data_IF_022705872194
#
_entry.id   IF_022705872194
#
_cell.length_a   1.000
_cell.length_b   1.000
_cell.length_c   1.000
_cell.angle_alpha   90.00
_cell.angle_beta   90.00
_cell.angle_gamma   90.00
#
_symmetry.space_group_name_H-M   'P 1'
#
loop_
_entity.id
_entity.type
_entity.pdbx_description
1 polymer ?
#
# COMPACT_ATOMS: atom_id res chain seq x y z
N UNK A 1 -23.27 7.95 21.58
CA UNK A 1 -21.88 7.69 22.48
C UNK A 1 -20.72 6.88 21.53
N UNK A 2 -19.83 7.06 20.68
CA UNK A 2 -19.10 5.91 20.05
C UNK A 2 -18.23 5.43 21.01
N UNK A 3 -18.11 3.95 21.29
CA UNK A 3 -17.68 3.12 22.26
C UNK A 3 -16.05 3.20 21.92
N UNK A 4 -14.88 2.95 22.71
CA UNK A 4 -13.79 3.19 22.40
C UNK A 4 -13.39 1.97 21.28
N UNK A 5 -14.02 0.97 21.76
CA UNK A 5 -14.02 -0.24 20.06
C UNK A 5 -13.98 0.32 18.97
N UNK A 6 -15.15 0.72 18.95
CA UNK A 6 -15.55 1.71 17.24
C UNK A 6 -15.12 2.56 17.28
N UNK A 7 -14.14 3.66 18.05
CA UNK A 7 -13.27 4.26 17.92
C UNK A 7 -11.90 3.28 16.85
N UNK A 8 -11.32 3.13 17.59
CA UNK A 8 -10.13 2.27 17.57
C UNK A 8 -10.64 0.82 16.29
N UNK A 9 -11.42 0.67 15.43
CA UNK A 9 -11.32 0.41 14.24
C UNK A 9 -11.73 1.45 13.52
N UNK A 10 -12.57 2.05 13.39
CA UNK A 10 -12.57 3.65 12.37
C UNK A 10 -10.98 4.05 12.07
N UNK A 11 -9.81 4.26 13.23
CA UNK A 11 -8.73 4.34 13.31
C UNK A 11 -7.82 3.08 12.63
N UNK A 12 -8.02 2.16 13.33
CA UNK A 12 -7.38 0.87 11.70
C UNK A 12 -7.86 0.75 10.69
N UNK A 13 -8.77 1.08 10.29
CA UNK A 13 -9.06 1.32 9.02
C UNK A 13 -8.54 2.62 7.91
N UNK A 14 -8.68 3.76 9.07
CA UNK A 14 -8.02 4.46 8.47
C UNK A 14 -7.04 4.22 7.52
N UNK A 15 -6.06 3.53 8.47
CA UNK A 15 -4.85 3.57 8.83
C UNK A 15 -4.11 2.49 7.14
N UNK A 16 -5.45 1.87 7.43
CA UNK A 16 -5.49 0.51 6.26
C UNK A 16 -5.89 1.06 4.96
N UNK A 17 -6.87 2.64 4.33
CA UNK A 17 -6.91 3.20 3.43
C UNK A 17 -6.08 4.16 3.48
N UNK A 18 -5.27 4.55 4.03
CA UNK A 18 -4.03 5.63 3.69
C UNK A 18 -2.66 4.62 3.25
N UNK A 19 -2.55 3.66 3.39
CA UNK A 19 -1.61 2.52 3.28
C UNK A 19 -2.09 2.27 1.71
N UNK A 20 -3.21 2.13 1.64
CA UNK A 20 -3.34 1.25 0.31
C UNK A 20 -3.18 2.92 -0.42
N UNK A 21 -3.84 3.47 -0.48
CA UNK A 21 -3.42 4.70 -1.35
C UNK A 21 -2.07 5.33 -1.83
N UNK A 22 -1.12 4.98 -0.68
CA UNK A 22 0.57 4.88 -0.83
C UNK A 22 0.97 4.47 -1.80
N UNK A 23 0.43 2.88 -1.74
CA UNK A 23 1.22 2.26 -2.93
C UNK A 23 0.49 1.98 -3.56
N UNK A 24 -0.93 2.34 -4.42
CA UNK A 24 -1.53 2.47 -5.19
C UNK A 24 -0.47 3.90 -5.89
N UNK A 25 -0.59 4.90 -5.34
CA UNK A 25 0.12 5.86 -5.75
C UNK A 25 1.16 5.32 -6.45
N UNK A 26 1.97 4.43 -5.74
CA UNK A 26 3.42 3.99 -6.70
C UNK A 26 3.06 2.90 -7.86
N UNK A 27 2.19 2.33 -7.88
CA UNK A 27 1.69 1.82 -9.28
C UNK A 27 1.44 1.95 -9.96
N UNK A 28 0.07 3.01 -9.79
CA UNK A 28 -0.85 3.86 -10.94
C UNK A 28 -0.64 5.36 -11.33
N UNK A 29 0.77 5.46 -10.32
CA UNK A 29 1.01 7.26 -10.67
C UNK A 29 1.85 7.74 -11.74
N UNK A 30 2.07 8.57 -11.80
CA UNK A 30 2.94 8.97 -13.35
C UNK A 30 4.66 8.44 -13.17
N UNK A 31 5.50 7.90 -12.17
CA UNK A 31 6.49 6.97 -11.85
C UNK A 31 6.33 6.06 -11.41
N UNK A 32 5.25 5.14 -11.87
CA UNK A 32 4.76 3.78 -11.63
C UNK A 32 5.99 2.94 -12.65
N UNK A 33 6.43 3.57 -13.53
CA UNK A 33 7.81 2.73 -14.48
C UNK A 33 8.75 2.53 -14.04
N UNK A 34 9.34 3.38 -13.02
CA UNK A 34 10.28 3.62 -11.87
C UNK A 34 10.08 2.40 -10.80
N UNK A 35 9.14 1.84 -10.69
CA UNK A 35 8.82 0.82 -9.26
C UNK A 35 9.00 -0.57 -10.42
N UNK A 36 8.91 -0.95 -11.43
CA UNK A 36 8.86 -1.98 -12.69
C UNK A 36 10.00 -1.85 -12.96
N UNK A 37 10.39 -3.57 -13.38
CA UNK A 37 11.91 -3.98 -14.14
C UNK A 37 11.51 -4.15 -14.86
N UNK A 38 12.54 -4.16 -16.09
CA UNK A 38 12.13 -4.15 -17.61
C UNK A 38 11.27 -5.39 -17.63
N UNK A 39 10.99 -6.12 -17.72
CA UNK A 39 10.18 -7.62 -17.54
C UNK A 39 8.62 -7.23 -17.55
N UNK A 40 8.80 -5.88 -16.54
CA UNK A 40 6.90 -6.21 -16.07
C UNK A 40 6.82 -6.35 -14.43
N UNK A 41 7.98 -6.70 -14.00
CA UNK A 41 7.82 -7.37 -12.56
C UNK A 41 7.50 -5.95 -11.87
N UNK A 42 7.02 -5.84 -10.44
CA UNK A 42 7.21 -5.41 -9.64
C UNK A 42 8.17 -4.90 -8.46
N UNK A 43 8.67 -4.25 -8.45
CA UNK A 43 9.92 -4.17 -7.42
C UNK A 43 9.47 -3.37 -5.63
N UNK A 44 9.30 -4.70 -5.13
CA UNK A 44 8.46 -4.74 -4.02
C UNK A 44 9.52 -4.11 -2.99
N UNK A 45 10.95 -4.33 -2.90
CA UNK A 45 11.46 -3.88 -2.01
C UNK A 45 11.71 -2.49 -2.26
N UNK A 46 11.63 -1.86 -3.39
CA UNK A 46 11.56 -0.35 -3.94
C UNK A 46 10.32 0.64 -2.67
N UNK A 47 9.04 -0.70 -3.17
CA UNK A 47 8.00 0.26 -3.13
C UNK A 47 7.83 0.08 -1.74
N UNK A 48 8.31 -0.95 -0.96
CA UNK A 48 7.98 -0.85 0.73
C UNK A 48 8.88 -0.36 1.65
N UNK A 49 9.82 0.54 0.77
CA UNK A 49 11.20 1.38 1.35
C UNK A 49 10.34 2.96 1.26
N UNK A 50 10.19 3.08 0.07
CA UNK A 50 9.29 4.05 -0.31
C UNK A 50 8.21 4.84 0.31
N UNK A 51 7.15 3.45 0.46
CA UNK A 51 5.70 4.21 1.54
C UNK A 51 6.31 3.63 2.60
N UNK A 52 7.18 3.21 3.34
CA UNK A 52 7.59 3.10 4.72
C UNK A 52 6.81 1.74 5.31
N UNK A 53 6.62 0.72 4.37
CA UNK A 53 5.84 -0.43 4.77
C UNK A 53 6.19 -1.50 4.72
N UNK A 54 6.12 -2.74 5.02
CA UNK A 54 6.58 -3.75 4.98
C UNK A 54 6.39 -4.53 3.38
N UNK A 55 7.18 -5.66 3.11
CA UNK A 55 6.86 -5.89 1.41
C UNK A 55 5.72 -7.21 1.96
N UNK A 56 5.88 -7.69 2.78
CA UNK A 56 4.24 -8.36 3.38
C UNK A 56 2.95 -7.65 2.92
N UNK A 57 3.02 -6.40 3.56
CA UNK A 57 1.87 -5.55 2.99
C UNK A 57 1.85 -4.98 1.84
N UNK A 58 2.93 -4.67 1.44
CA UNK A 58 2.69 -4.39 -0.49
C UNK A 58 2.69 -5.73 -1.31
N UNK A 59 2.73 -6.96 -0.89
CA UNK A 59 2.18 -8.38 -1.41
C UNK A 59 0.89 -8.16 -1.14
N UNK A 60 0.18 -8.05 0.07
CA UNK A 60 -1.18 -8.74 0.06
C UNK A 60 -1.79 -7.39 -0.68
N UNK A 61 -1.28 -5.83 -0.85
CA UNK A 61 -2.56 -5.03 -1.29
C UNK A 61 -2.08 -5.08 -3.01
N UNK A 62 -1.02 -5.74 -3.90
CA UNK A 62 -0.87 -6.15 -4.80
C UNK A 62 -1.52 -7.35 -5.02
N UNK A 63 -1.69 -8.27 -4.67
CA UNK A 63 -2.81 -9.14 -4.71
C UNK A 63 -4.27 -9.00 -4.79
N UNK A 64 -4.82 -7.82 -4.37
CA UNK A 64 -5.47 -7.32 -4.23
C UNK A 64 -6.26 -6.58 -5.46
N UNK A 65 -5.03 -6.39 -6.78
CA UNK A 65 -4.83 -5.57 -7.74
C UNK A 65 -5.42 -6.68 -8.93
N UNK A 66 -5.12 -7.55 -8.79
CA UNK A 66 -4.53 -8.62 -9.97
C UNK A 66 -6.29 -9.51 -10.10
#
# INVERSE_FOLDING_TARGET
>A
MATRQAHARKMTNQRIKKTKEKIFSCIKGMFAFEYQDSKGNWLISKIAKDTGTSRTTVYKYLKEIK
#
